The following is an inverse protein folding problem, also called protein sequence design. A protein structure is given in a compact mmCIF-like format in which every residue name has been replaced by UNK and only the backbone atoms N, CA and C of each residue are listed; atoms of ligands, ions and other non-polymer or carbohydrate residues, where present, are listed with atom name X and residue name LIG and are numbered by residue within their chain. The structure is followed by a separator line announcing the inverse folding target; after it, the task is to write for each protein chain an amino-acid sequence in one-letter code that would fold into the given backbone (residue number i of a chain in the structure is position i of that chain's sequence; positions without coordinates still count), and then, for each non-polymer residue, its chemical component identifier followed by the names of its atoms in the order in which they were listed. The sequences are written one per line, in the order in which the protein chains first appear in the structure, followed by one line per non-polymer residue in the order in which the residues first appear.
data_IF_559160668836
#
_entry.id   IF_559160668836
#
_cell.length_a   1.000
_cell.length_b   1.000
_cell.length_c   1.000
_cell.angle_alpha   90.00
_cell.angle_beta   90.00
_cell.angle_gamma   90.00
#
_symmetry.space_group_name_H-M   'P 1'
#
loop_
_entity.id
_entity.type
_entity.pdbx_description
1 polymer ?
#
# COMPACT_ATOMS: atom_id res chain seq x y z
N UNK A 1 -3.76 -26.13 52.79
CA UNK A 1 -3.39 -26.25 50.44
C UNK A 1 -3.46 -25.20 49.55
N UNK A 2 -1.98 -24.79 49.30
CA UNK A 2 -1.73 -23.51 48.89
C UNK A 2 -1.32 -24.30 46.95
N UNK A 3 -2.47 -24.78 45.62
CA UNK A 3 -2.04 -24.75 44.79
C UNK A 3 -1.56 -24.09 43.60
N UNK A 4 0.23 -23.69 44.31
CA UNK A 4 1.00 -23.20 43.23
C UNK A 4 1.49 -24.49 42.10
N UNK A 5 0.60 -23.79 41.02
CA UNK A 5 0.94 -24.32 39.53
C UNK A 5 2.18 -24.00 39.21
N UNK A 6 3.41 -25.09 38.24
CA UNK A 6 4.44 -24.49 38.55
C UNK A 6 3.83 -24.27 36.86
N UNK A 7 4.80 -22.76 37.03
CA UNK A 7 4.62 -21.80 35.46
C UNK A 7 5.61 -22.99 34.68
N UNK A 8 4.89 -23.06 33.50
CA UNK A 8 5.84 -24.21 32.10
C UNK A 8 6.84 -23.11 31.76
N UNK A 9 8.03 -23.98 31.93
CA UNK A 9 9.21 -23.28 31.12
C UNK A 9 8.71 -22.40 29.51
N UNK A 10 8.93 -21.51 28.89
CA UNK A 10 9.09 -20.87 28.16
C UNK A 10 9.69 -21.31 27.53
N UNK A 11 9.55 -22.28 26.29
CA UNK A 11 10.05 -22.84 25.28
C UNK A 11 10.42 -21.54 24.49
N UNK A 12 12.02 -21.77 24.53
CA UNK A 12 12.75 -20.83 23.77
C UNK A 12 12.54 -21.41 22.28
N UNK A 13 11.79 -20.88 21.64
CA UNK A 13 11.08 -22.02 19.86
C UNK A 13 12.46 -21.02 19.91
N UNK A 14 13.16 -21.58 18.62
CA UNK A 14 14.40 -21.22 17.29
C UNK A 14 14.01 -19.80 16.67
N UNK A 15 14.41 -19.38 15.53
CA UNK A 15 14.59 -18.27 15.09
C UNK A 15 13.56 -18.25 14.36
N UNK A 16 12.64 -17.31 13.98
CA UNK A 16 11.24 -16.73 13.43
C UNK A 16 11.66 -17.65 12.34
N UNK A 17 12.17 -17.54 11.39
CA UNK A 17 12.37 -18.13 10.37
C UNK A 17 14.05 -19.05 10.69
N UNK A 18 13.83 -20.16 10.10
CA UNK A 18 14.98 -21.07 10.04
C UNK A 18 16.53 -20.72 9.16
N UNK A 19 16.02 -19.96 8.18
CA UNK A 19 16.56 -19.62 6.46
C UNK A 19 16.56 -18.39 6.39
N UNK A 20 17.04 -17.47 7.19
CA UNK A 20 17.43 -16.09 7.11
C UNK A 20 18.31 -15.73 6.12
N UNK A 21 19.08 -15.86 5.77
CA UNK A 21 20.28 -16.09 4.96
C UNK A 21 19.62 -15.96 3.14
N UNK A 22 18.46 -17.33 2.89
CA UNK A 22 18.26 -17.95 2.16
C UNK A 22 16.53 -16.35 1.92
N UNK A 23 16.17 -16.07 2.48
CA UNK A 23 15.37 -15.01 2.52
C UNK A 23 16.49 -13.62 1.58
N UNK A 24 17.28 -13.03 2.70
CA UNK A 24 18.03 -12.15 2.22
C UNK A 24 18.51 -12.31 0.81
N UNK A 25 18.87 -13.28 0.60
CA UNK A 25 19.79 -13.88 -1.21
C UNK A 25 18.82 -13.30 -1.92
N UNK A 26 17.27 -14.39 -1.57
CA UNK A 26 16.75 -14.52 -2.45
C UNK A 26 16.05 -12.54 -2.59
N UNK A 27 15.43 -11.90 -1.81
CA UNK A 27 15.45 -10.47 -1.95
C UNK A 27 16.16 -9.53 -2.89
N UNK A 28 17.41 -10.24 -2.38
CA UNK A 28 18.95 -9.34 -3.07
C UNK A 28 18.67 -9.54 -4.45
N UNK A 29 18.62 -11.11 -4.89
CA UNK A 29 18.63 -11.36 -6.17
C UNK A 29 17.30 -11.21 -6.59
N UNK A 30 15.96 -11.04 -6.33
CA UNK A 30 14.96 -10.84 -6.87
C UNK A 30 15.13 -8.84 -7.00
N UNK A 31 15.81 -8.28 -6.46
CA UNK A 31 15.89 -6.68 -6.72
C UNK A 31 16.72 -6.49 -7.69
N UNK A 32 17.56 -7.13 -7.19
CA UNK A 32 19.14 -7.33 -8.58
C UNK A 32 18.61 -7.75 -10.01
N UNK A 33 17.67 -8.87 -9.97
CA UNK A 33 16.72 -9.34 -11.34
C UNK A 33 16.26 -7.79 -11.60
N UNK A 34 15.35 -7.57 -10.96
CA UNK A 34 14.23 -5.95 -11.12
C UNK A 34 15.20 -5.11 -11.78
N UNK A 35 16.41 -4.87 -11.24
CA UNK A 35 17.25 -3.51 -11.78
C UNK A 35 18.38 -3.63 -13.03
N UNK A 36 18.13 -5.24 -13.60
CA UNK A 36 18.85 -5.59 -14.78
C UNK A 36 17.78 -5.50 -15.18
N UNK A 37 16.98 -6.55 -15.19
CA UNK A 37 15.71 -6.56 -16.55
C UNK A 37 15.08 -4.75 -16.92
N UNK A 38 14.98 -4.19 -15.73
CA UNK A 38 14.12 -2.94 -16.30
C UNK A 38 15.58 -1.83 -16.33
N UNK A 39 16.10 -1.68 -17.30
CA UNK A 39 16.93 -0.71 -18.11
C UNK A 39 17.50 0.46 -18.06
N UNK A 40 15.97 1.25 -17.41
CA UNK A 40 15.40 2.60 -17.05
C UNK A 40 15.68 3.54 -16.16
N UNK A 41 15.96 4.71 -16.07
CA UNK A 41 15.84 5.21 -15.08
C UNK A 41 14.68 5.40 -14.39
N UNK A 42 15.15 6.16 -13.19
CA UNK A 42 14.40 5.82 -11.78
C UNK A 42 13.16 6.28 -11.98
N UNK A 43 12.26 7.29 -12.98
CA UNK A 43 10.90 6.94 -13.22
C UNK A 43 10.75 6.38 -13.92
N UNK A 44 11.39 5.70 -14.86
CA UNK A 44 11.13 4.43 -15.63
C UNK A 44 10.48 3.07 -14.85
N UNK A 45 11.45 3.07 -13.77
CA UNK A 45 11.63 1.96 -13.18
C UNK A 45 10.42 2.17 -11.82
N UNK A 46 9.18 3.38 -11.31
CA UNK A 46 8.44 3.89 -10.99
C UNK A 46 7.34 3.28 -11.64
N UNK A 47 7.49 3.68 -13.25
CA UNK A 47 6.36 3.34 -14.24
C UNK A 47 5.76 1.82 -14.10
N UNK A 48 7.11 1.04 -13.78
CA UNK A 48 7.01 -0.43 -14.54
C UNK A 48 6.87 -0.60 -12.61
N UNK A 49 7.06 -0.27 -11.43
CA UNK A 49 6.33 -1.01 -10.27
C UNK A 49 5.08 -0.62 -10.76
N UNK A 50 4.61 0.63 -10.69
CA UNK A 50 3.44 0.93 -10.76
C UNK A 50 2.03 0.43 -12.25
N UNK A 51 2.73 -0.31 -13.05
CA UNK A 51 2.11 -0.94 -14.10
C UNK A 51 1.13 -1.92 -13.59
N UNK A 52 1.43 -2.47 -12.50
CA UNK A 52 1.26 -3.96 -12.19
C UNK A 52 -0.39 -3.20 -11.77
N UNK A 53 -0.19 -2.13 -11.14
CA UNK A 53 -1.81 -2.16 -10.22
C UNK A 53 -2.49 -1.04 -11.25
N UNK A 54 -2.13 -0.37 -12.20
CA UNK A 54 -2.77 0.68 -12.83
C UNK A 54 -2.64 0.86 -14.34
N UNK A 55 -4.39 0.79 -15.00
CA UNK A 55 -4.07 1.47 -16.62
C UNK A 55 -3.28 2.41 -16.90
N UNK A 56 -3.15 3.01 -16.71
CA UNK A 56 -2.19 4.62 -16.64
C UNK A 56 -2.74 4.97 -17.45
N UNK A 57 -4.48 5.50 -17.72
CA UNK A 57 -5.22 5.86 -18.66
C UNK A 57 -4.42 7.48 -18.87
N UNK A 58 -4.17 7.81 -20.12
CA UNK A 58 -3.30 9.21 -20.32
C UNK A 58 -4.66 10.65 -20.02
N UNK A 59 -5.94 10.48 -19.70
CA UNK A 59 -7.07 11.08 -19.71
C UNK A 59 -7.48 11.13 -18.01
N UNK A 60 -6.94 10.42 -17.23
CA UNK A 60 -7.45 9.86 -15.85
C UNK A 60 -5.92 10.54 -15.10
N UNK A 61 -4.88 10.88 -15.55
CA UNK A 61 -3.44 11.26 -15.14
C UNK A 61 -3.28 12.62 -14.89
N UNK A 62 -2.41 12.77 -13.78
CA UNK A 62 -2.06 14.19 -13.64
C UNK A 62 -0.91 14.19 -14.34
N UNK A 63 -0.21 15.21 -15.55
CA UNK A 63 1.15 15.21 -16.46
C UNK A 63 2.30 16.84 -15.39
N UNK A 64 2.76 16.15 -14.86
CA UNK A 64 3.97 17.61 -14.41
C UNK A 64 4.70 17.82 -15.21
N UNK A 65 5.69 18.69 -15.31
CA UNK A 65 6.80 19.01 -16.26
C UNK A 65 7.03 18.31 -17.54
N UNK A 66 5.24 18.42 -18.49
CA UNK A 66 5.51 17.40 -19.27
C UNK A 66 5.74 15.83 -18.90
N UNK A 67 5.84 15.16 -18.09
CA UNK A 67 5.64 13.81 -17.83
C UNK A 67 4.54 13.10 -17.28
N UNK A 68 3.44 12.49 -17.69
CA UNK A 68 2.70 11.53 -16.85
C UNK A 68 3.45 11.14 -15.81
N UNK A 69 2.51 10.98 -14.29
CA UNK A 69 2.96 10.87 -13.30
C UNK A 69 2.74 8.87 -13.56
N UNK A 70 3.41 7.82 -13.10
CA UNK A 70 3.41 6.70 -12.90
C UNK A 70 1.74 6.16 -12.80
N UNK A 71 1.00 6.42 -12.14
CA UNK A 71 -0.37 5.87 -11.79
C UNK A 71 -1.30 7.67 -12.21
N UNK A 72 -2.21 6.34 -12.52
CA UNK A 72 -3.56 7.71 -12.65
C UNK A 72 -3.72 8.23 -11.10
N UNK A 73 -4.73 9.25 -11.45
CA UNK A 73 -5.37 10.35 -10.35
C UNK A 73 -5.74 9.75 -9.23
N UNK A 74 -6.50 8.67 -9.42
CA UNK A 74 -7.14 7.48 -8.58
C UNK A 74 -6.10 6.99 -7.82
N UNK A 75 -5.40 6.35 -8.64
CA UNK A 75 -4.10 5.22 -7.95
C UNK A 75 -3.17 6.51 -7.47
N UNK A 76 -2.69 7.42 -7.83
CA UNK A 76 -1.98 8.22 -7.29
C UNK A 76 -2.70 8.50 -5.59
N UNK A 77 -3.45 8.82 -5.90
CA UNK A 77 -4.34 9.02 -4.62
C UNK A 77 -4.37 8.15 -3.50
N UNK A 78 -4.72 6.53 -4.15
CA UNK A 78 -5.05 5.36 -3.08
C UNK A 78 -3.36 4.99 -2.41
N UNK A 79 -2.36 5.05 -3.41
CA UNK A 79 -1.15 4.40 -2.58
C UNK A 79 -0.29 5.56 -2.24
N UNK A 80 -0.38 7.11 -2.37
CA UNK A 80 -0.05 7.75 -1.43
C UNK A 80 -0.49 8.13 -0.03
N UNK A 81 -2.20 7.93 -0.28
CA UNK A 81 -2.78 7.91 1.18
C UNK A 81 -2.56 6.79 1.81
N UNK A 82 -2.40 5.50 1.21
CA UNK A 82 -2.27 4.27 1.71
C UNK A 82 -0.74 4.51 2.85
N UNK A 83 -0.02 4.64 1.81
CA UNK A 83 1.59 5.07 2.62
C UNK A 83 1.51 6.45 4.22
N UNK A 84 0.66 7.56 3.54
CA UNK A 84 0.05 8.11 4.61
C UNK A 84 -0.28 8.16 5.55
N UNK A 85 -1.53 6.71 5.53
CA UNK A 85 -2.16 6.62 6.82
C UNK A 85 -0.84 5.01 7.70
N UNK A 86 -0.18 4.51 6.46
CA UNK A 86 0.99 3.61 7.44
C UNK A 86 1.59 5.45 8.24
N UNK A 87 1.95 6.14 7.63
CA UNK A 87 3.44 6.99 7.98
C UNK A 87 2.60 7.75 9.13
N UNK A 88 1.27 7.92 9.31
CA UNK A 88 0.14 8.57 10.15
C UNK A 88 -0.09 7.55 11.34
N UNK A 89 -0.26 6.95 11.24
CA UNK A 89 -0.85 5.69 12.44
C UNK A 89 0.77 5.40 13.41
N UNK A 90 1.88 5.00 12.37
CA UNK A 90 2.93 4.59 12.80
C UNK A 90 3.48 6.00 13.77
N UNK A 91 4.12 6.91 13.02
CA UNK A 91 4.56 8.03 13.35
C UNK A 91 3.73 9.42 14.22
N UNK A 92 2.76 9.86 13.78
CA UNK A 92 2.40 10.58 14.33
C UNK A 92 1.40 10.30 15.68
N UNK A 93 0.45 9.35 15.35
CA UNK A 93 -0.45 8.54 16.37
C UNK A 93 0.51 8.15 17.51
N UNK A 94 2.26 7.42 16.68
CA UNK A 94 2.74 6.78 17.77
C UNK A 94 2.12 5.30 17.60
N UNK A 95 1.46 4.51 17.54
CA UNK A 95 1.12 3.53 17.05
C UNK A 95 1.49 2.20 16.56
N UNK A 96 3.02 2.13 16.87
CA UNK A 96 4.32 1.20 16.46
C UNK A 96 3.19 -0.19 16.41
N UNK A 97 2.82 -0.77 17.45
CA UNK A 97 2.54 -2.59 17.85
C UNK A 97 0.92 -2.27 17.71
N UNK A 98 0.31 -1.12 17.55
CA UNK A 98 -1.35 -1.62 17.81
C UNK A 98 -2.04 -2.33 16.58
N UNK A 99 -2.55 -3.52 17.44
CA UNK A 99 -3.29 -4.50 16.83
C UNK A 99 -4.93 -4.56 16.71
N UNK A 100 -5.36 -3.55 17.46
CA UNK A 100 -6.98 -3.83 17.27
C UNK A 100 -7.52 -2.94 16.39
N UNK A 101 -8.81 -2.93 15.89
CA UNK A 101 -9.30 -2.56 14.82
C UNK A 101 -9.75 -1.22 15.90
N UNK A 102 -10.04 0.13 14.77
CA UNK A 102 -10.91 1.19 15.29
C UNK A 102 -12.21 0.69 15.52
N UNK A 103 -12.79 1.53 16.48
CA UNK A 103 -14.36 1.75 17.30
C UNK A 103 -15.63 1.43 16.07
N UNK A 104 -16.76 0.70 15.98
CA UNK A 104 -16.69 0.67 14.73
C UNK A 104 -17.91 1.46 14.07
N UNK A 105 -17.89 2.83 14.81
CA UNK A 105 -18.05 4.39 14.38
C UNK A 105 -17.53 4.40 13.06
N UNK A 106 -15.76 4.39 13.36
CA UNK A 106 -14.77 4.85 12.20
C UNK A 106 -14.89 3.67 11.52
N UNK A 107 -15.25 2.47 11.56
CA UNK A 107 -15.16 1.53 10.52
C UNK A 107 -16.46 1.55 9.57
N UNK A 108 -17.55 2.16 10.10
CA UNK A 108 -18.72 2.83 8.99
C UNK A 108 -18.09 3.78 8.25
N UNK A 109 -17.50 4.90 9.05
CA UNK A 109 -16.97 5.88 8.25
C UNK A 109 -16.45 5.95 7.13
N UNK A 110 -14.62 4.81 7.07
CA UNK A 110 -13.59 4.37 6.41
C UNK A 110 -14.80 3.48 5.23
N UNK A 111 -15.94 2.97 5.97
CA UNK A 111 -16.25 2.03 4.50
C UNK A 111 -17.10 3.02 3.74
N UNK A 112 -17.55 3.72 4.40
CA UNK A 112 -18.05 4.60 3.63
C UNK A 112 -17.34 5.73 2.69
N UNK A 113 -16.07 5.60 3.07
CA UNK A 113 -14.87 6.01 2.05
C UNK A 113 -14.84 5.58 0.95
N UNK A 114 -14.72 3.96 1.28
CA UNK A 114 -14.29 3.19 -0.32
C UNK A 114 -15.58 2.84 -0.87
N UNK A 115 -16.79 3.18 -0.29
CA UNK A 115 -18.25 3.63 -1.34
C UNK A 115 -17.91 4.07 -2.18
N UNK A 116 -17.48 5.65 -1.48
CA UNK A 116 -17.17 7.10 -2.72
C UNK A 116 -16.46 6.58 -3.72
N UNK A 117 -15.21 5.75 -3.49
CA UNK A 117 -14.33 5.72 -4.58
C UNK A 117 -14.79 4.85 -5.46
N UNK A 118 -16.03 3.46 -4.72
CA UNK A 118 -16.64 2.60 -5.47
C UNK A 118 -17.08 3.29 -6.73
N UNK A 119 -18.25 4.30 -6.15
CA UNK A 119 -19.07 4.64 -6.92
C UNK A 119 -18.19 6.13 -7.93
N UNK A 120 -17.38 6.48 -7.51
CA UNK A 120 -16.49 7.61 -8.65
C UNK A 120 -15.69 6.85 -9.64
N UNK A 121 -15.43 5.32 -9.14
CA UNK A 121 -15.29 4.46 -9.83
C UNK A 121 -15.90 3.79 -10.95
N UNK A 122 -16.93 3.83 -10.76
CA UNK A 122 -18.09 3.16 -11.63
C UNK A 122 -18.33 4.21 -12.31
N UNK A 123 -19.23 5.52 -12.01
CA UNK A 123 -19.13 6.71 -12.81
C UNK A 123 -18.08 6.91 -13.64
N UNK A 124 -16.90 7.07 -13.10
CA UNK A 124 -15.92 7.53 -14.37
C UNK A 124 -15.82 5.84 -15.73
N UNK A 125 -15.96 5.04 -14.93
CA UNK A 125 -15.92 4.19 -15.67
C UNK A 125 -16.98 4.22 -17.09
N UNK A 126 -18.35 4.00 -16.95
CA UNK A 126 -19.35 4.62 -17.79
C UNK A 126 -18.91 5.79 -18.48
N UNK A 127 -18.87 6.79 -17.72
CA UNK A 127 -18.05 8.17 -18.77
C UNK A 127 -16.69 7.10 -19.51
N UNK A 128 -16.33 6.85 -19.66
CA UNK A 128 -15.59 6.13 -20.45
C UNK A 128 -16.04 5.27 -21.58
N UNK A 129 -17.00 5.03 -21.25
CA UNK A 129 -18.04 3.89 -22.03
C UNK A 129 -18.78 4.71 -22.88
N UNK A 130 -18.78 6.12 -22.62
CA UNK A 130 -19.85 7.01 -23.28
C UNK A 130 -21.39 6.65 -22.84
N UNK A 131 -21.98 5.75 -21.35
CA UNK A 131 -22.51 5.53 -20.82
C UNK A 131 -23.52 6.79 -20.22
N UNK A 132 -24.35 6.66 -19.41
CA UNK A 132 -25.33 7.03 -18.88
C UNK A 132 -24.14 7.69 -17.11
N UNK A 133 -24.11 8.91 -16.90
CA UNK A 133 -23.55 9.20 -15.90
C UNK A 133 -23.53 10.54 -15.18
N UNK A 134 -23.17 10.59 -13.83
CA UNK A 134 -24.15 11.22 -13.09
C UNK A 134 -23.55 12.56 -12.85
N UNK A 135 -22.04 12.81 -13.39
CA UNK A 135 -21.54 13.81 -13.66
C UNK A 135 -19.91 13.61 -14.06
N UNK A 136 -19.27 14.56 -14.82
CA UNK A 136 -18.08 14.58 -15.94
C UNK A 136 -16.90 14.19 -14.60
N UNK A 137 -16.17 13.28 -15.21
CA UNK A 137 -15.41 12.70 -14.44
C UNK A 137 -14.01 13.60 -13.98
N UNK A 138 -13.48 13.73 -12.90
CA UNK A 138 -12.31 15.09 -13.00
C UNK A 138 -11.44 14.63 -12.24
N UNK A 139 -10.06 14.68 -12.78
CA UNK A 139 -8.66 14.17 -12.24
C UNK A 139 -8.81 14.44 -10.67
N UNK A 140 -9.26 15.57 -9.83
CA UNK A 140 -9.30 15.91 -8.59
C UNK A 140 -10.38 15.15 -7.79
N UNK A 141 -10.67 14.57 -8.25
CA UNK A 141 -12.54 14.13 -7.25
C UNK A 141 -11.78 12.39 -7.54
N UNK A 142 -11.31 12.14 -8.72
CA UNK A 142 -10.79 10.68 -8.42
C UNK A 142 -9.45 10.43 -7.45
N UNK A 143 -8.35 12.03 -7.48
CA UNK A 143 -7.43 11.50 -6.55
C UNK A 143 -8.00 11.92 -5.02
N UNK A 144 -9.01 12.83 -4.84
CA UNK A 144 -9.65 12.67 -3.59
C UNK A 144 -10.36 11.50 -3.18
N UNK A 145 -11.31 10.50 -3.72
CA UNK A 145 -12.08 9.41 -3.03
C UNK A 145 -10.93 8.08 -3.12
N UNK A 146 -9.91 8.59 -4.14
CA UNK A 146 -8.03 7.88 -4.41
C UNK A 146 -7.70 7.71 -2.97
N UNK A 147 -7.26 9.07 -2.36
CA UNK A 147 -6.60 8.99 -1.30
C UNK A 147 -7.47 8.66 0.13
N UNK A 148 -8.69 8.79 0.51
CA UNK A 148 -9.85 7.96 1.09
C UNK A 148 -10.25 6.79 1.53
N UNK A 149 -9.62 6.23 -0.07
CA UNK A 149 -9.68 4.88 -0.20
C UNK A 149 -8.22 4.21 0.27
N UNK A 150 -7.20 4.71 0.38
CA UNK A 150 -5.94 4.59 0.57
C UNK A 150 -5.44 4.75 2.07
N UNK A 151 -6.44 5.50 2.73
CA UNK A 151 -6.37 5.74 3.88
C UNK A 151 -7.25 4.77 4.96
N UNK A 152 -8.32 4.33 4.54
CA UNK A 152 -9.37 2.98 4.42
C UNK A 152 -8.03 1.56 4.25
N UNK A 153 -7.44 1.84 3.09
CA UNK A 153 -6.91 0.33 3.63
C UNK A 153 -5.33 -0.18 4.03
N UNK A 154 -4.82 1.44 4.22
CA UNK A 154 -3.72 1.06 5.59
C UNK A 154 -4.39 1.41 7.06
N UNK A 155 -5.95 1.80 7.47
CA UNK A 155 -6.31 1.44 8.16
C UNK A 155 -6.34 0.40 8.75
N UNK A 156 -7.27 -0.51 7.91
CA UNK A 156 -7.17 -2.10 8.04
C UNK A 156 -6.08 -2.75 7.81
N UNK A 157 -5.21 -2.72 6.84
CA UNK A 157 -3.90 -3.20 7.11
C UNK A 157 -3.24 -3.41 8.29
N UNK A 158 -2.98 -2.26 9.00
CA UNK A 158 -1.62 -1.80 9.60
C UNK A 158 -2.57 -2.39 11.37
N UNK A 159 -3.50 -2.80 11.90
CA UNK A 159 -3.94 -3.45 12.35
C UNK A 159 -3.49 -5.06 12.34
N UNK A 160 -4.17 -5.92 11.28
CA UNK A 160 -4.01 -6.99 11.11
C UNK A 160 -2.31 -7.20 10.92
N UNK A 161 -1.85 -5.72 10.19
CA UNK A 161 -0.39 -6.50 9.93
C UNK A 161 0.60 -6.55 11.88
N UNK A 162 0.10 -5.80 12.25
CA UNK A 162 0.62 -5.62 13.66
C UNK A 162 0.44 -7.00 14.77
N UNK A 163 -0.98 -7.50 14.05
CA UNK A 163 -1.51 -8.52 15.13
C UNK A 163 -1.03 -10.25 14.42
N UNK A 164 -0.48 -10.21 12.85
CA UNK A 164 0.18 -11.48 12.92
C UNK A 164 1.57 -11.14 12.90
N UNK A 165 2.43 -10.26 12.82
CA UNK A 165 4.02 -10.42 13.00
C UNK A 165 4.27 -10.12 14.54
N UNK A 166 3.76 -9.65 15.37
CA UNK A 166 4.18 -9.05 16.64
C UNK A 166 4.14 -10.17 17.61
N UNK A 167 5.32 -10.95 18.60
CA UNK A 167 4.86 -11.94 19.32
C UNK A 167 3.64 -11.21 20.73
N UNK A 168 4.41 -9.74 20.47
CA UNK A 168 3.11 -9.01 21.98
C UNK A 168 2.56 -7.89 20.89
N UNK A 169 1.63 -8.42 20.15
CA UNK A 169 1.08 -6.75 20.12
C UNK A 169 0.12 -6.36 21.03
N UNK A 170 0.46 -4.61 21.09
CA UNK A 170 -0.07 -3.76 22.04
C UNK A 170 -1.61 -4.12 21.59
N UNK A 171 -2.63 -4.33 22.92
CA UNK A 171 -3.99 -3.90 22.44
C UNK A 171 -4.44 -2.50 22.70
N UNK A 172 -4.21 -1.91 21.92
CA UNK A 172 -4.57 -0.60 21.75
C UNK A 172 -4.71 -0.66 19.97
N UNK A 173 -6.16 0.54 20.33
CA UNK A 173 -6.46 0.47 18.61
C UNK A 173 -5.99 1.33 17.97
N UNK A 174 -5.45 0.89 16.62
CA UNK A 174 -4.39 1.67 15.71
C UNK A 174 -4.99 3.53 15.08
N UNK A 175 -6.40 3.61 15.26
CA UNK A 175 -7.25 4.59 15.85
C UNK A 175 -8.21 4.79 16.65
N UNK A 176 -8.01 5.62 17.91
CA UNK A 176 -9.03 5.14 18.92
C UNK A 176 -10.43 6.20 18.43
N UNK A 177 -10.22 7.30 18.18
CA UNK A 177 -11.34 8.30 17.90
C UNK A 177 -11.56 9.09 16.71
N UNK A 178 -12.24 9.73 16.78
CA UNK A 178 -12.54 11.01 15.32
C UNK A 178 -11.39 11.78 15.39
N UNK A 179 -10.79 12.30 16.56
CA UNK A 179 -9.73 12.89 16.53
C UNK A 179 -8.11 12.44 15.90
N UNK A 180 -7.90 11.45 16.16
CA UNK A 180 -7.03 10.53 15.25
C UNK A 180 -7.65 10.84 14.24
N UNK A 181 -8.22 10.26 13.46
CA UNK A 181 -9.43 9.89 11.81
C UNK A 181 -9.07 11.54 11.69
N UNK A 182 -9.60 12.40 12.07
CA UNK A 182 -9.46 14.02 11.54
C UNK A 182 -7.68 14.36 11.62
N UNK A 183 -6.96 13.65 12.21
CA UNK A 183 -5.84 14.08 12.46
C UNK A 183 -5.00 13.37 10.71
N UNK A 184 -5.60 12.16 10.55
CA UNK A 184 -5.02 11.31 9.23
C UNK A 184 -5.67 11.78 7.81
N UNK A 185 -6.71 12.35 8.17
CA UNK A 185 -7.24 12.96 6.99
C UNK A 185 -7.01 14.56 6.87
N UNK A 186 -6.54 15.15 7.75
CA UNK A 186 -5.72 16.51 7.54
C UNK A 186 -4.34 16.61 6.83
N UNK A 187 -3.80 15.65 6.83
CA UNK A 187 -2.23 14.85 6.26
C UNK A 187 -2.98 14.33 5.21
N UNK A 188 -3.81 13.36 4.91
CA UNK A 188 -4.51 13.22 3.61
C UNK A 188 -4.73 14.41 2.55
N UNK A 189 -5.53 15.57 3.11
CA UNK A 189 -5.58 17.13 2.51
C UNK A 189 -4.55 17.65 2.15
N UNK A 190 -3.62 17.71 3.56
CA UNK A 190 -2.13 18.42 3.08
C UNK A 190 -1.36 17.58 1.51
N UNK A 191 -1.34 16.23 1.24
CA UNK A 191 -0.89 15.66 0.16
C UNK A 191 -1.78 15.52 -0.96
N UNK A 192 -2.99 15.75 -0.85
CA UNK A 192 -4.20 15.63 -2.02
C UNK A 192 -3.42 17.23 -2.30
N UNK A 193 -3.93 18.34 -1.93
CA UNK A 193 -3.48 19.99 -2.34
C UNK A 193 -2.20 19.89 -2.82
N UNK A 194 -1.20 19.53 -1.94
CA UNK A 194 0.46 19.15 -2.50
C UNK A 194 0.52 18.73 -4.23
N UNK A 195 0.06 17.27 -4.26
CA UNK A 195 -0.47 16.45 -5.48
C UNK A 195 -1.19 17.84 -6.97
N UNK A 196 -2.46 18.61 -6.28
CA UNK A 196 -3.28 19.27 -7.19
C UNK A 196 -2.29 20.69 -7.06
N UNK A 197 -1.20 20.96 -6.57
CA UNK A 197 -0.24 22.22 -7.27
C UNK A 197 0.00 21.98 -8.55
N UNK A 198 0.28 20.62 -8.99
CA UNK A 198 1.16 20.26 -10.33
C UNK A 198 2.27 21.13 -10.26
N UNK A 199 3.54 20.92 -9.10
CA UNK A 199 4.38 22.01 -8.88
C UNK A 199 5.40 21.09 -9.89
N UNK A 200 5.91 21.63 -10.68
CA UNK A 200 7.36 20.67 -11.89
C UNK A 200 8.29 19.60 -10.39
N UNK A 201 8.50 20.87 -9.59
CA UNK A 201 9.37 19.76 -8.93
C UNK A 201 8.89 18.25 -7.84
N UNK A 202 7.34 18.79 -7.99
CA UNK A 202 6.66 17.46 -7.13
C UNK A 202 6.87 16.00 -8.30
N UNK A 203 7.50 15.86 -9.21
CA UNK A 203 7.32 15.20 -10.12
C UNK A 203 7.61 13.62 -9.94
N UNK A 204 9.15 14.01 -9.10
CA UNK A 204 10.62 12.94 -8.69
C UNK A 204 9.43 12.65 -7.20
N UNK A 205 9.18 13.28 -6.51
CA UNK A 205 8.61 12.94 -5.21
C UNK A 205 7.68 11.77 -5.49
N UNK A 206 6.04 12.46 -5.96
CA UNK A 206 5.20 12.07 -6.26
C UNK A 206 5.11 10.63 -6.92
N UNK A 207 6.18 10.62 -8.30
CA UNK A 207 6.26 9.37 -8.81
C UNK A 207 6.94 8.55 -7.97
N UNK A 208 7.82 8.83 -7.07
CA UNK A 208 8.46 7.53 -6.33
C UNK A 208 7.95 7.44 -4.87
N UNK A 209 6.73 8.17 -4.61
CA UNK A 209 6.21 7.78 -3.06
C UNK A 209 4.86 7.17 -4.18
N UNK A 210 4.54 7.52 -5.55
CA UNK A 210 3.54 6.30 -5.91
C UNK A 210 4.40 4.79 -5.71
N UNK A 211 5.17 4.55 -6.60
CA UNK A 211 6.12 3.50 -6.18
C UNK A 211 5.94 2.86 -5.16
N UNK A 212 6.62 3.48 -3.85
CA UNK A 212 6.84 2.97 -3.07
C UNK A 212 5.62 2.70 -2.02
N UNK A 213 4.26 3.32 -2.30
CA UNK A 213 2.93 3.32 -1.22
C UNK A 213 2.47 1.63 -2.23
N UNK A 214 2.60 1.87 -3.42
CA UNK A 214 2.56 0.10 -4.05
C UNK A 214 3.31 -0.84 -3.50
N UNK A 215 4.36 -1.15 -3.40
CA UNK A 215 5.49 -1.50 -3.25
C UNK A 215 5.35 -1.46 -1.14
N UNK A 216 4.94 -0.76 -0.27
CA UNK A 216 4.86 -0.58 0.58
C UNK A 216 3.50 -1.47 1.29
N UNK A 217 2.36 -1.02 0.29
CA UNK A 217 0.75 -1.84 0.63
C UNK A 217 1.55 -3.08 0.36
N UNK A 218 1.52 -3.56 -0.96
CA UNK A 218 1.77 -4.96 -1.44
C UNK A 218 2.95 -5.58 -0.46
N UNK A 219 4.08 -5.27 -0.10
CA UNK A 219 4.99 -5.67 0.96
C UNK A 219 3.89 -6.35 1.85
N UNK A 220 3.26 -5.19 2.63
CA UNK A 220 2.71 -5.60 3.99
C UNK A 220 1.74 -6.81 3.78
N UNK A 221 0.77 -6.50 2.97
CA UNK A 221 -0.40 -7.63 2.92
C UNK A 221 0.51 -9.03 1.88
N UNK A 222 1.61 -9.20 1.51
CA UNK A 222 2.28 -10.22 1.11
C UNK A 222 3.21 -10.64 2.30
N UNK A 223 3.64 -9.91 3.30
CA UNK A 223 3.98 -10.54 3.99
C UNK A 223 3.33 -11.02 5.59
N UNK A 224 2.07 -10.48 5.41
CA UNK A 224 1.15 -11.25 6.60
C UNK A 224 0.75 -12.59 5.67
N UNK A 225 0.50 -12.50 4.16
CA UNK A 225 0.19 -14.16 3.82
C UNK A 225 1.45 -14.95 4.02
N UNK A 226 3.08 -14.70 3.93
CA UNK A 226 3.86 -15.76 3.75
C UNK A 226 3.90 -15.84 5.42
N UNK A 227 3.92 -15.00 6.12
CA UNK A 227 3.56 -15.06 7.77
C UNK A 227 2.69 -16.55 8.21
N UNK A 228 1.52 -16.05 7.66
CA UNK A 228 0.13 -17.23 7.71
C UNK A 228 0.80 -18.83 7.06
N UNK A 229 1.20 -18.70 6.12
CA UNK A 229 1.54 -20.08 5.29
C UNK A 229 2.36 -20.54 5.95
N UNK A 230 3.55 -19.95 6.68
CA UNK A 230 4.66 -20.36 7.26
C UNK A 230 4.37 -21.13 8.76
N UNK A 231 3.23 -20.67 8.98
CA UNK A 231 2.95 -20.39 10.59
C UNK A 231 3.37 -19.93 11.29
N UNK A 232 4.14 -18.78 10.95
CA UNK A 232 4.76 -18.16 12.27
C UNK A 232 4.40 -17.28 12.50
N UNK A 233 2.48 -17.23 12.79
CA UNK A 233 2.52 -15.89 13.40
C UNK A 233 2.93 -15.30 14.82
N UNK A 234 2.94 -14.52 15.40
CA UNK A 234 2.88 -13.75 16.27
C UNK A 234 4.41 -14.36 17.65
N UNK A 235 5.67 -13.85 15.96
CA UNK A 235 6.83 -14.84 16.21
C UNK A 235 7.73 -13.62 16.80
N UNK A 236 7.87 -12.55 16.09
CA UNK A 236 8.73 -11.20 16.37
C UNK A 236 8.41 -11.01 17.33
N UNK A 237 9.69 -10.08 17.93
CA UNK A 237 10.16 -9.24 19.32
C UNK A 237 10.91 -7.92 18.92
N UNK A 238 11.55 -7.79 17.38
CA UNK A 238 11.92 -6.78 17.46
C UNK A 238 12.11 -6.27 15.98
N UNK A 239 12.32 -4.96 15.54
CA UNK A 239 12.52 -4.11 14.54
C UNK A 239 13.50 -5.43 13.61
N UNK A 240 14.55 -5.46 13.67
CA UNK A 240 15.49 -6.46 13.64
C UNK A 240 14.72 -7.80 12.97
N UNK A 241 14.53 -8.68 13.66
CA UNK A 241 14.00 -9.78 13.13
C UNK A 241 12.16 -9.50 12.45
N UNK A 242 11.90 -8.55 12.30
CA UNK A 242 10.92 -8.13 11.42
C UNK A 242 11.39 -7.86 10.02
N UNK A 243 12.56 -7.58 9.91
CA UNK A 243 13.18 -7.16 8.45
C UNK A 243 13.14 -8.89 7.74
N UNK A 244 12.83 -9.40 8.25
CA UNK A 244 12.95 -11.01 7.47
C UNK A 244 11.59 -11.38 7.26
N UNK A 245 10.77 -11.57 7.62
CA UNK A 245 9.00 -11.60 7.31
C UNK A 245 8.72 -10.08 6.06
N UNK A 246 9.15 -9.43 6.28
CA UNK A 246 8.83 -7.64 5.29
C UNK A 246 9.79 -8.55 4.09
N UNK A 247 11.35 -9.09 4.30
CA UNK A 247 12.01 -8.98 3.38
C UNK A 247 11.29 -10.22 2.08
N UNK A 248 10.37 -11.42 2.53
CA UNK A 248 9.87 -12.17 2.05
C UNK A 248 8.73 -11.98 1.60
N UNK A 249 8.11 -11.17 2.23
CA UNK A 249 6.77 -10.10 1.54
C UNK A 249 7.15 -9.51 0.47
N UNK A 250 8.29 -8.60 0.72
CA UNK A 250 8.61 -7.59 -0.54
C UNK A 250 8.97 -8.80 -1.68
N UNK A 251 9.77 -9.97 -1.90
CA UNK A 251 10.47 -10.81 -2.82
C UNK A 251 9.04 -11.15 -3.35
N UNK A 252 7.92 -11.52 -2.55
CA UNK A 252 6.97 -11.65 -3.66
C UNK A 252 5.93 -10.65 -4.32
N UNK A 253 5.94 -9.52 -3.48
CA UNK A 253 5.25 -8.40 -3.71
C UNK A 253 6.14 -8.15 -5.68
N UNK A 254 7.53 -8.27 -5.07
CA UNK A 254 8.45 -8.02 -6.98
C UNK A 254 7.89 -8.90 -7.99
N UNK A 255 7.64 -10.63 -6.87
CA UNK A 255 7.25 -11.53 -8.06
C UNK A 255 5.99 -11.49 -8.87
N UNK A 256 4.94 -10.73 -7.64
CA UNK A 256 3.80 -10.03 -8.29
C UNK A 256 3.38 -8.75 -8.94
N UNK A 257 4.57 -8.04 -8.73
CA UNK A 257 4.68 -6.83 -9.81
C UNK A 257 5.24 -7.64 -11.27
N UNK A 258 6.11 -8.02 -11.09
CA UNK A 258 6.87 -8.75 -12.87
C UNK A 258 5.59 -9.64 -13.36
N UNK A 259 5.09 -10.67 -12.56
CA UNK A 259 4.20 -11.95 -13.01
C UNK A 259 2.68 -10.77 -13.56
N UNK A 260 2.13 -9.79 -12.62
CA UNK A 260 1.33 -8.62 -13.55
C UNK A 260 1.87 -8.36 -14.95
N UNK A 261 3.30 -8.01 -14.82
CA UNK A 261 3.60 -6.76 -15.74
C UNK A 261 3.86 -7.77 -17.24
N UNK A 262 4.36 -8.82 -16.69
CA UNK A 262 4.64 -9.69 -17.97
C UNK A 262 3.21 -10.50 -18.57
N UNK A 263 2.27 -11.21 -17.88
CA UNK A 263 0.74 -10.95 -18.62
C UNK A 263 -0.06 -9.58 -18.99
N UNK A 264 0.40 -8.38 -18.83
CA UNK A 264 -0.11 -7.52 -19.13
C UNK A 264 1.15 -7.07 -20.53
N UNK A 265 2.01 -7.33 -20.56
CA UNK A 265 2.49 -6.59 -21.82
C UNK A 265 2.58 -7.93 -22.92
N UNK A 266 1.56 -8.99 -22.61
CA UNK A 266 1.80 -10.56 -23.45
C UNK A 266 -0.12 -10.12 -23.79
N UNK A 267 -0.71 -9.33 -23.26
CA UNK A 267 -2.19 -9.35 -23.46
C UNK A 267 -2.05 -7.79 -24.07
N UNK A 268 -1.59 -6.69 -24.03
CA UNK A 268 -1.21 -5.68 -24.58
C UNK A 268 -0.47 -4.88 -25.45
N UNK A 269 0.97 -5.59 -25.51
CA UNK A 269 2.02 -5.18 -26.30
C UNK A 269 2.74 -4.18 -25.84
N UNK A 270 2.08 -3.25 -24.49
CA UNK A 270 2.87 -2.31 -24.26
C UNK A 270 2.93 -2.22 -22.31
N UNK A 271 3.71 -1.67 -21.65
CA UNK A 271 3.55 -1.07 -20.61
C UNK A 271 4.12 -0.25 -20.22
N UNK A 272 4.18 1.18 -21.30
CA UNK A 272 3.45 2.71 -21.42
C UNK A 272 2.27 2.66 -21.82
N UNK A 273 1.42 2.60 -20.24
CA UNK A 273 -0.22 2.89 -20.15
C UNK A 273 -0.92 2.21 -21.24
N UNK A 274 -2.02 2.94 -21.43
CA UNK A 274 -3.09 2.37 -22.10
C UNK A 274 -3.85 3.33 -22.81
N UNK A 275 -3.50 3.53 -23.77
CA UNK A 275 -4.18 5.19 -24.91
C UNK A 275 -5.91 4.28 -25.26
N UNK A 276 -6.86 4.92 -24.70
CA UNK A 276 -8.07 4.97 -25.10
C UNK A 276 -8.33 4.54 -26.64
N UNK A 277 -8.85 3.06 -26.66
CA UNK A 277 -9.28 2.81 -28.22
C UNK A 277 -10.51 3.61 -28.42
N UNK A 278 -9.64 4.98 -29.25
CA UNK A 278 -11.02 6.16 -30.15
C UNK A 278 -11.56 5.05 -31.48
#
# INVERSE_FOLDING_TARGET
MNNEQPSSPSKQRGPAFPLPWLIITLAVSASLAFLIVTPGGLLTKADIVCCAVCGRLEDHSFVIAGRQLPLCARCTGTFIGALTGFFGQAVVLRRHRAAEFPPPLIIVIIAGFTLLWAGDGLNSYLALLNGPHLYESQNWLRLVTGALNGLTMSTLVYPVFNFTLWRHPLPERAMRNLRDLGILLLLEAGLVGLVLTQWSLLLYPLALLSALGVLALLTSVSSILVVMIVRRENVVETWREAIIPLLAGFTMSLIQVGAIDIVRYALTGTLEGISPLR
#
